data_IF_150591196003
#
_entry.id   IF_150591196003
#
_cell.length_a   1.000
_cell.length_b   1.000
_cell.length_c   1.000
_cell.angle_alpha   90.00
_cell.angle_beta   90.00
_cell.angle_gamma   90.00
#
_symmetry.space_group_name_H-M   'P 1'
#
loop_
_entity.id
_entity.type
_entity.pdbx_description
1 polymer ?
#
# COMPACT_ATOMS: atom_id res chain seq x y z
N UNK A 1 5.45 -6.21 -33.66
CA UNK A 1 7.33 -6.46 -32.62
C UNK A 1 7.04 -5.77 -31.58
N UNK A 2 6.97 -4.22 -32.27
CA UNK A 2 6.91 -3.18 -31.05
C UNK A 2 5.81 -2.56 -30.12
N UNK A 3 4.20 -3.34 -30.69
CA UNK A 3 3.72 -3.36 -30.33
C UNK A 3 3.65 -4.27 -28.48
N UNK A 4 4.23 -5.07 -28.78
CA UNK A 4 4.45 -6.08 -27.86
C UNK A 4 5.33 -5.44 -26.80
N UNK A 5 6.43 -5.26 -27.07
CA UNK A 5 7.60 -4.40 -26.53
C UNK A 5 6.92 -3.53 -25.40
N UNK A 6 6.08 -2.97 -25.87
CA UNK A 6 5.30 -1.54 -25.54
C UNK A 6 4.06 -2.10 -24.01
N UNK A 7 3.20 -3.33 -24.68
CA UNK A 7 2.56 -3.89 -23.78
C UNK A 7 3.34 -4.38 -22.28
N UNK A 8 4.77 -5.09 -22.27
CA UNK A 8 5.73 -5.42 -21.80
C UNK A 8 5.90 -4.18 -20.74
N UNK A 9 6.53 -3.20 -21.35
CA UNK A 9 6.57 -2.35 -20.28
C UNK A 9 5.84 -1.68 -19.51
N UNK A 10 3.96 -1.44 -20.09
CA UNK A 10 2.88 -0.82 -19.22
C UNK A 10 2.85 -2.07 -18.63
N UNK A 11 3.04 -3.47 -18.49
CA UNK A 11 2.87 -4.56 -17.37
C UNK A 11 3.83 -4.37 -16.33
N UNK A 12 5.12 -4.37 -16.95
CA UNK A 12 6.67 -3.75 -15.77
C UNK A 12 6.02 -2.58 -15.03
N UNK A 13 5.51 -1.60 -15.59
CA UNK A 13 5.15 -0.47 -14.93
C UNK A 13 3.94 -0.20 -13.60
N UNK A 14 2.88 -1.55 -14.32
CA UNK A 14 1.88 -1.48 -12.96
C UNK A 14 2.07 -2.67 -12.24
N UNK A 15 3.55 -3.81 -12.33
CA UNK A 15 3.95 -4.03 -11.36
C UNK A 15 4.95 -3.34 -10.36
N UNK A 16 5.69 -2.50 -10.72
CA UNK A 16 6.93 -1.90 -9.92
C UNK A 16 6.12 -0.83 -9.24
N UNK A 17 4.93 -0.02 -9.60
CA UNK A 17 3.52 0.80 -8.88
C UNK A 17 3.24 -0.22 -7.36
N UNK A 18 3.08 -1.73 -8.16
CA UNK A 18 2.38 -2.33 -6.74
C UNK A 18 3.25 -2.42 -5.73
N UNK A 19 4.90 -3.26 -5.94
CA UNK A 19 5.84 -3.35 -5.41
C UNK A 19 6.25 -2.02 -4.46
N UNK A 20 6.14 -0.71 -4.87
CA UNK A 20 6.23 0.55 -4.34
C UNK A 20 5.50 0.70 -3.55
N UNK A 21 4.14 0.18 -3.32
CA UNK A 21 3.00 0.55 -2.34
C UNK A 21 3.16 -0.50 -0.76
N UNK A 22 3.52 -1.96 -1.88
CA UNK A 22 3.60 -3.13 -0.98
C UNK A 22 4.30 -2.97 -0.27
N UNK A 23 5.78 -2.25 -0.24
CA UNK A 23 7.04 -1.77 0.28
C UNK A 23 6.90 -1.07 1.49
N UNK A 24 5.76 0.47 1.27
CA UNK A 24 5.48 0.93 1.88
C UNK A 24 4.62 0.56 2.86
N UNK A 25 3.82 -0.19 2.86
CA UNK A 25 2.56 -0.94 3.47
C UNK A 25 3.28 -2.13 4.51
N UNK A 26 3.75 -2.61 3.74
CA UNK A 26 4.95 -3.83 4.66
C UNK A 26 5.67 -3.18 5.76
N UNK A 27 6.52 -2.02 5.82
CA UNK A 27 7.24 -1.19 6.70
C UNK A 27 7.03 -0.86 7.46
N UNK A 28 5.89 0.13 7.21
CA UNK A 28 4.79 0.80 8.18
C UNK A 28 4.22 -0.18 8.90
N UNK A 29 3.11 -0.95 8.62
CA UNK A 29 3.06 -2.48 9.36
C UNK A 29 3.95 -2.93 10.30
N UNK A 30 5.09 -3.09 10.04
CA UNK A 30 6.76 -3.55 10.83
C UNK A 30 6.89 -2.42 11.98
N UNK A 31 6.46 -1.71 11.41
CA UNK A 31 6.70 -0.28 12.60
C UNK A 31 5.59 0.08 13.35
N UNK A 32 3.95 -0.46 13.35
CA UNK A 32 3.05 -0.04 13.97
C UNK A 32 3.32 -1.25 14.90
N UNK A 33 4.15 -1.94 15.09
CA UNK A 33 4.08 -3.81 16.07
C UNK A 33 4.79 -3.19 17.15
N UNK A 34 5.69 -2.81 17.11
CA UNK A 34 6.57 -2.14 18.30
C UNK A 34 6.25 -1.11 18.80
N UNK A 35 5.68 -0.02 17.97
CA UNK A 35 5.05 1.26 18.83
C UNK A 35 3.41 0.90 19.18
N UNK A 36 2.83 0.31 19.16
CA UNK A 36 1.88 -0.44 20.09
C UNK A 36 2.29 -0.95 21.25
N UNK A 37 3.05 -1.64 21.17
CA UNK A 37 3.50 -2.27 22.00
C UNK A 37 4.37 -1.78 23.40
N UNK A 38 5.38 -0.62 23.08
CA UNK A 38 5.83 0.98 23.50
C UNK A 38 4.60 1.55 24.06
N UNK A 39 3.37 2.19 23.81
CA UNK A 39 2.71 2.69 23.96
C UNK A 39 1.80 2.32 25.20
N UNK A 40 1.34 0.83 25.03
CA UNK A 40 0.89 0.07 26.28
C UNK A 40 1.72 0.04 27.38
N UNK A 41 2.87 0.09 27.33
CA UNK A 41 3.95 0.19 28.16
C UNK A 41 3.81 1.77 29.19
N UNK A 42 3.86 2.49 27.88
CA UNK A 42 3.82 4.16 28.54
C UNK A 42 2.79 4.78 29.25
N UNK A 43 1.68 3.59 28.88
CA UNK A 43 0.26 3.51 29.28
C UNK A 43 -0.08 3.32 30.56
N UNK A 44 0.57 1.89 30.54
CA UNK A 44 0.61 0.66 32.21
C UNK A 44 1.54 1.94 33.10
N UNK A 45 3.15 2.19 32.41
CA UNK A 45 3.60 3.07 33.63
C UNK A 45 2.84 4.07 33.75
N UNK A 46 2.46 4.98 33.24
CA UNK A 46 1.67 6.19 33.81
C UNK A 46 -0.15 6.18 34.67
N UNK A 47 -0.84 4.89 34.27
CA UNK A 47 -1.78 4.89 35.56
C UNK A 47 -1.05 3.51 36.61
N UNK A 48 -0.08 3.21 36.61
CA UNK A 48 0.41 1.80 37.93
C UNK A 48 1.81 2.30 38.14
N UNK A 49 2.17 3.24 37.49
CA UNK A 49 3.85 3.58 37.73
C UNK A 49 3.82 3.89 39.45
N UNK A 50 4.77 3.02 40.39
CA UNK A 50 5.35 3.33 41.27
C UNK A 50 6.94 3.65 41.12
N UNK A 51 7.00 4.71 42.00
CA UNK A 51 8.92 4.91 41.78
C UNK A 51 9.13 4.11 43.20
N UNK A 52 9.80 3.46 42.91
CA UNK A 52 10.88 2.51 43.71
C UNK A 52 11.46 3.02 44.81
N UNK A 53 11.25 2.81 45.74
CA UNK A 53 12.43 3.38 46.95
C UNK A 53 11.39 4.83 47.71
N UNK A 54 10.55 4.55 47.12
CA UNK A 54 9.26 5.43 47.96
C UNK A 54 7.68 4.88 48.59
N UNK A 55 8.81 4.16 48.54
CA UNK A 55 6.91 2.72 49.48
C UNK A 55 6.62 2.92 51.11
N UNK A 56 7.70 4.18 51.88
CA UNK A 56 7.76 4.16 53.21
C UNK A 56 7.72 6.05 53.12
N UNK A 57 8.24 6.67 52.09
CA UNK A 57 8.20 8.15 52.17
C UNK A 57 7.33 8.64 50.90
N UNK A 58 6.99 9.88 50.92
CA UNK A 58 6.10 10.63 50.10
C UNK A 58 6.82 11.20 49.06
N UNK A 59 6.88 11.20 47.68
CA UNK A 59 8.38 11.48 46.66
C UNK A 59 8.01 13.24 46.80
N UNK A 60 9.04 13.97 46.82
CA UNK A 60 9.04 14.87 46.68
C UNK A 60 8.23 15.52 45.24
N UNK A 61 6.98 16.36 45.70
CA UNK A 61 6.18 16.39 44.58
C UNK A 61 6.56 17.28 42.67
N UNK A 62 7.87 17.64 42.60
CA UNK A 62 8.15 18.29 41.96
C UNK A 62 8.43 16.72 40.69
N UNK A 63 9.43 16.20 41.48
CA UNK A 63 9.60 14.74 40.85
C UNK A 63 8.63 14.10 40.05
N UNK A 64 7.26 13.40 40.85
CA UNK A 64 6.13 13.54 40.44
C UNK A 64 5.67 14.01 39.00
N UNK A 65 5.89 15.34 39.26
CA UNK A 65 5.29 15.96 38.46
C UNK A 65 6.46 15.96 37.36
N UNK A 66 7.74 15.85 37.21
CA UNK A 66 8.56 15.58 36.04
C UNK A 66 8.14 13.92 35.37
N UNK A 67 8.42 13.74 36.18
CA UNK A 67 8.00 11.72 35.22
C UNK A 67 6.69 12.04 34.81
N UNK A 68 5.58 12.12 35.09
CA UNK A 68 4.14 12.36 34.74
C UNK A 68 4.10 13.25 33.49
N UNK A 69 4.91 14.23 33.50
CA UNK A 69 5.05 15.38 32.17
C UNK A 69 5.91 14.12 31.34
N UNK A 70 6.61 14.05 31.37
CA UNK A 70 7.66 12.79 30.70
C UNK A 70 7.44 11.81 29.90
N UNK A 71 6.37 10.89 31.14
CA UNK A 71 5.61 10.08 30.20
C UNK A 71 4.21 10.37 29.86
N UNK A 72 3.65 11.01 29.94
CA UNK A 72 2.62 11.82 29.04
C UNK A 72 2.93 12.37 27.81
N UNK A 73 4.30 12.88 27.65
CA UNK A 73 5.07 13.37 26.55
C UNK A 73 4.59 12.51 25.30
N UNK A 74 5.60 11.52 26.10
CA UNK A 74 6.29 10.03 25.58
C UNK A 74 4.92 8.94 25.07
N UNK A 75 4.23 9.14 25.50
CA UNK A 75 2.51 8.47 25.42
C UNK A 75 2.01 9.05 23.96
N UNK A 76 1.75 10.71 24.60
CA UNK A 76 1.56 11.25 23.09
C UNK A 76 2.36 11.36 21.77
N UNK A 77 3.68 11.33 21.87
CA UNK A 77 4.42 11.06 20.29
C UNK A 77 4.57 9.99 20.12
N UNK A 78 4.52 8.68 20.89
CA UNK A 78 4.30 7.13 20.01
C UNK A 78 3.05 6.96 19.76
N UNK A 79 1.61 7.71 20.23
CA UNK A 79 0.85 7.60 19.49
C UNK A 79 0.24 8.83 18.56
N UNK A 80 1.10 9.66 18.37
CA UNK A 80 0.93 10.36 17.22
C UNK A 80 1.90 9.87 15.86
N UNK A 81 3.06 8.83 16.37
CA UNK A 81 3.85 8.13 15.10
C UNK A 81 2.90 6.82 15.04
N UNK A 82 2.28 5.95 15.85
CA UNK A 82 1.18 5.38 15.86
C UNK A 82 -0.25 5.86 14.05
N UNK A 83 -0.20 6.70 14.71
CA UNK A 83 -1.72 7.51 14.15
C UNK A 83 -0.84 7.48 12.64
N UNK A 84 0.16 8.56 12.30
CA UNK A 84 1.12 8.87 10.52
C UNK A 84 1.50 7.39 10.29
N UNK A 85 1.53 6.22 10.99
CA UNK A 85 2.33 4.97 9.97
C UNK A 85 0.65 4.38 9.39
N UNK A 86 -0.43 4.44 10.53
CA UNK A 86 -1.68 3.99 10.17
C UNK A 86 -2.16 4.54 9.09
N UNK A 87 -2.06 6.34 8.56
CA UNK A 87 -2.26 7.60 7.74
C UNK A 87 -1.81 7.09 6.36
N UNK A 88 -0.57 6.77 6.51
CA UNK A 88 0.70 6.49 5.59
C UNK A 88 0.51 4.85 5.08
N UNK A 89 0.33 4.63 5.78
CA UNK A 89 -0.38 3.48 4.86
C UNK A 89 -1.96 3.14 4.31
N UNK A 90 -3.05 3.49 4.45
CA UNK A 90 -4.33 4.18 3.82
C UNK A 90 -3.77 4.66 2.69
N UNK A 91 -3.31 5.93 2.96
CA UNK A 91 -2.63 7.07 1.99
C UNK A 91 -2.01 6.11 0.57
N UNK A 92 -0.81 5.30 0.89
CA UNK A 92 -0.49 4.82 0.04
C UNK A 92 -1.20 3.75 -0.69
N UNK A 93 -2.25 3.03 0.30
CA UNK A 93 -2.92 1.79 -0.53
C UNK A 93 -3.91 2.66 -1.71
N UNK A 94 -4.41 3.62 -1.19
CA UNK A 94 -5.35 4.85 -1.95
C UNK A 94 -4.79 5.43 -3.09
N UNK A 95 -3.73 5.45 -2.53
CA UNK A 95 -2.81 6.35 -4.10
C UNK A 95 -2.28 5.41 -5.04
N UNK A 96 -1.65 3.97 -4.65
CA UNK A 96 -1.41 2.80 -5.73
C UNK A 96 -2.89 2.45 -6.63
N UNK A 97 -3.87 2.64 -6.12
CA UNK A 97 -4.98 2.38 -6.50
C UNK A 97 -5.80 3.47 -7.71
N UNK A 98 -5.43 5.00 -7.06
CA UNK A 98 -5.52 6.17 -8.18
C UNK A 98 -4.17 5.87 -9.59
N UNK A 99 -3.20 5.88 -9.35
CA UNK A 99 -1.98 5.34 -10.10
C UNK A 99 -2.16 4.78 -10.76
N UNK A 100 -2.77 2.67 -10.54
CA UNK A 100 -3.02 1.73 -11.63
C UNK A 100 -4.42 2.31 -12.32
N UNK A 101 -5.55 3.41 -12.22
CA UNK A 101 -6.71 3.90 -12.49
C UNK A 101 -6.50 4.97 -13.12
N UNK A 102 -6.09 5.55 -13.06
CA UNK A 102 -5.90 6.74 -13.95
C UNK A 102 -4.16 7.62 -14.63
N UNK A 103 -3.45 6.74 -13.88
CA UNK A 103 -2.14 7.05 -14.93
C UNK A 103 -1.45 6.08 -15.44
N UNK A 104 -1.17 4.84 -15.07
CA UNK A 104 -1.04 3.63 -15.70
C UNK A 104 -2.63 3.30 -16.55
N UNK A 105 -3.31 3.90 -17.52
CA UNK A 105 -3.92 3.20 -18.52
C UNK A 105 -3.73 2.73 -19.56
N UNK A 106 -4.58 1.35 -19.94
CA UNK A 106 -3.77 0.72 -21.24
C UNK A 106 -3.47 1.47 -22.28
N UNK A 107 -2.50 1.05 -23.09
CA UNK A 107 -2.44 1.78 -24.83
C UNK A 107 -3.55 1.46 -25.56
N UNK A 108 -3.97 2.49 -25.62
CA UNK A 108 -5.55 2.12 -26.26
C UNK A 108 -5.00 2.25 -27.78
N UNK A 109 -5.10 0.88 -28.54
CA UNK A 109 -4.48 0.43 -29.62
C UNK A 109 -5.06 1.75 -30.65
N UNK A 110 -3.84 1.69 -31.60
CA UNK A 110 -4.09 2.52 -32.65
C UNK A 110 -5.18 2.75 -33.94
N UNK A 111 -5.92 3.20 -35.00
CA UNK A 111 -7.20 3.39 -35.33
C UNK A 111 -6.69 2.08 -36.45
N UNK A 112 -5.36 2.34 -37.03
CA UNK A 112 -4.38 1.40 -37.79
C UNK A 112 -4.54 -0.20 -37.24
N UNK A 113 -4.05 -0.29 -35.91
CA UNK A 113 -3.89 -1.12 -35.35
C UNK A 113 -5.23 -1.93 -35.08
N UNK A 114 -5.97 -1.50 -34.74
CA UNK A 114 -7.95 -1.93 -35.13
C UNK A 114 -8.20 -2.56 -36.30
N UNK A 115 -8.20 -1.51 -37.50
CA UNK A 115 -8.10 -1.84 -38.61
C UNK A 115 -7.69 -2.97 -39.27
N UNK A 116 -6.41 -3.43 -38.83
CA UNK A 116 -5.30 -4.42 -39.00
C UNK A 116 -5.29 -5.65 -38.40
N UNK A 117 -6.53 -5.19 -37.26
CA UNK A 117 -6.76 -6.63 -36.56
C UNK A 117 -8.62 -7.09 -36.80
N UNK A 118 -9.15 -5.96 -37.07
CA UNK A 118 -10.43 -6.23 -37.89
C UNK A 118 -10.19 -7.09 -39.13
N UNK A 119 -9.57 -6.63 -39.97
CA UNK A 119 -9.40 -7.00 -41.17
C UNK A 119 -8.52 -8.60 -40.98
N UNK A 120 -7.97 -8.74 -40.04
CA UNK A 120 -7.28 -10.27 -40.19
C UNK A 120 -8.40 -11.25 -38.83
N UNK A 121 -9.35 -10.67 -38.49
CA UNK A 121 -10.30 -11.18 -37.74
C UNK A 121 -11.46 -11.84 -39.07
N UNK A 122 -11.64 -10.57 -39.96
CA UNK A 122 -13.03 -10.86 -41.22
C UNK A 122 -12.24 -11.85 -42.43
N UNK A 123 -10.77 -11.98 -42.63
CA UNK A 123 -10.15 -13.05 -43.17
C UNK A 123 -9.94 -14.36 -42.85
N UNK A 124 -9.84 -14.52 -41.20
CA UNK A 124 -10.14 -15.44 -40.35
C UNK A 124 -11.72 -16.17 -40.69
N UNK A 125 -12.75 -15.38 -40.29
CA UNK A 125 -14.17 -15.88 -40.48
C UNK A 125 -14.27 -16.14 -41.66
N UNK A 126 -13.83 -15.54 -42.91
CA UNK A 126 -13.96 -16.14 -44.14
C UNK A 126 -13.71 -17.77 -44.43
N UNK A 127 -12.23 -17.77 -43.97
CA UNK A 127 -11.62 -19.48 -44.11
C UNK A 127 -12.20 -20.13 -43.63
N UNK A 128 -13.14 -19.66 -42.48
CA UNK A 128 -13.32 -20.78 -41.63
C UNK A 128 -14.79 -21.27 -42.46
N UNK A 129 -15.37 -20.37 -42.70
CA UNK A 129 -16.63 -20.63 -43.99
C UNK A 129 -16.30 -21.60 -45.13
N UNK A 130 -15.33 -21.42 -45.25
CA UNK A 130 -14.55 -22.26 -46.21
C UNK A 130 -14.45 -23.48 -46.27
N UNK A 131 -13.67 -23.74 -45.02
CA UNK A 131 -13.30 -25.22 -44.45
C UNK A 131 -14.58 -26.22 -44.04
N UNK A 132 -15.55 -25.16 -43.89
CA UNK A 132 -16.84 -25.85 -43.13
C UNK A 132 -17.68 -26.59 -44.79
N UNK A 133 -17.43 -25.97 -45.66
CA UNK A 133 -18.39 -27.12 -47.20
C UNK A 133 -17.07 -27.96 -47.33
N UNK A 134 -17.99 -29.14 -46.78
CA UNK A 134 -17.56 -31.02 -47.18
C UNK A 134 -17.77 -31.23 -48.77
N UNK A 135 -16.74 -31.32 -49.40
CA UNK A 135 -16.61 -31.65 -50.87
C UNK A 135 -17.88 -33.30 -51.14
N UNK A 136 -18.60 -32.43 -51.20
CA UNK A 136 -19.64 -33.87 -52.35
C UNK A 136 -20.66 -32.78 -53.17
N UNK A 137 -20.35 -32.67 -54.55
CA UNK A 137 -21.22 -32.69 -55.37
C UNK A 137 -19.99 -33.56 -57.07
#
# INVERSE_FOLDING_TARGET
QEQDMRVKQFVLYREDVRDLMELTVGKMDSYLVPAIIELGCCLLLLVEGKLEGYDQEEPPLWLVWLEVVSLAEATFYIFLCVWLAVHASVTAHSFGVRLLTQAVRLPVPDRHQLDAASAAAEEFEGSAKNMMKLPFS
#
